data_IF_953421741826
#
_entry.id   IF_953421741826
#
_cell.length_a   1.000
_cell.length_b   1.000
_cell.length_c   1.000
_cell.angle_alpha   90.00
_cell.angle_beta   90.00
_cell.angle_gamma   90.00
#
_symmetry.space_group_name_H-M   'P 1'
#
loop_
_entity.id
_entity.type
_entity.pdbx_description
1 polymer ?
#
# COMPACT_ATOMS: atom_id res chain seq x y z
N UNK A 1 3.42 1.68 -40.17
CA UNK A 1 3.15 1.63 -39.19
C UNK A 1 3.39 2.85 -38.55
N UNK A 2 2.98 3.84 -38.56
CA UNK A 2 3.39 5.22 -38.08
C UNK A 2 4.38 5.47 -37.06
N UNK A 3 5.42 6.35 -36.85
CA UNK A 3 6.59 6.58 -36.03
C UNK A 3 5.85 6.93 -34.61
N UNK A 4 4.60 7.40 -34.93
CA UNK A 4 3.85 7.61 -33.33
C UNK A 4 3.45 6.94 -32.99
N UNK A 5 2.76 5.70 -33.84
CA UNK A 5 2.34 4.35 -33.31
C UNK A 5 3.57 3.40 -32.41
N UNK A 6 4.99 3.46 -33.13
CA UNK A 6 5.73 2.74 -32.43
C UNK A 6 6.33 3.15 -31.32
N UNK A 7 6.74 4.68 -30.96
CA UNK A 7 6.68 5.30 -29.42
C UNK A 7 5.25 5.02 -28.66
N UNK A 8 4.52 5.54 -29.31
CA UNK A 8 3.71 4.82 -28.14
C UNK A 8 3.25 3.34 -27.58
N UNK A 9 3.45 2.50 -27.95
CA UNK A 9 4.32 1.06 -27.77
C UNK A 9 4.96 0.92 -27.19
N UNK A 10 6.15 1.91 -26.80
CA UNK A 10 7.34 1.42 -25.77
C UNK A 10 7.05 2.74 -24.93
N UNK A 11 6.20 3.70 -24.97
CA UNK A 11 5.94 4.57 -23.63
C UNK A 11 5.10 3.49 -23.11
N UNK A 12 4.00 2.48 -23.35
CA UNK A 12 2.65 2.10 -22.74
C UNK A 12 3.36 1.08 -22.38
N UNK A 13 4.62 0.17 -22.76
CA UNK A 13 5.27 -0.70 -22.20
C UNK A 13 6.20 -0.07 -21.26
N UNK A 14 7.08 0.61 -21.21
CA UNK A 14 7.63 1.28 -20.14
C UNK A 14 6.64 1.44 -18.75
N UNK A 15 5.61 1.94 -18.79
CA UNK A 15 4.04 2.24 -18.09
C UNK A 15 4.00 0.64 -17.66
N UNK A 16 3.45 0.01 -17.83
CA UNK A 16 3.37 -1.22 -17.55
C UNK A 16 4.27 -1.49 -16.37
N UNK A 17 6.06 -1.75 -16.93
CA UNK A 17 6.51 -2.50 -15.69
C UNK A 17 7.21 -1.43 -14.65
N UNK A 18 6.94 -0.14 -14.74
CA UNK A 18 6.69 0.85 -13.18
C UNK A 18 6.13 0.41 -12.62
N UNK A 19 4.44 0.03 -12.80
CA UNK A 19 3.32 -0.60 -11.82
C UNK A 19 3.58 -1.84 -11.45
N UNK A 20 4.40 -2.63 -11.81
CA UNK A 20 4.29 -3.91 -11.42
C UNK A 20 5.43 -4.35 -10.51
N UNK A 21 5.81 -3.36 -9.12
CA UNK A 21 7.36 -3.32 -8.45
C UNK A 21 6.52 -4.47 -7.60
N UNK A 22 5.36 -4.94 -7.23
CA UNK A 22 4.64 -5.10 -5.95
C UNK A 22 5.06 -6.76 -6.00
N UNK A 23 5.89 -7.52 -5.92
CA UNK A 23 6.33 -9.15 -5.84
C UNK A 23 7.39 -9.03 -5.83
N UNK A 24 8.48 -8.66 -4.58
CA UNK A 24 9.57 -8.76 -3.81
C UNK A 24 9.22 -8.98 -2.02
N UNK A 25 8.77 -10.22 -1.47
CA UNK A 25 8.21 -10.21 -0.84
C UNK A 25 9.75 -10.40 0.76
N UNK A 26 9.96 -9.34 0.77
CA UNK A 26 11.03 -8.18 1.60
C UNK A 26 11.68 -9.75 2.70
N UNK A 27 12.49 -10.25 2.96
CA UNK A 27 13.10 -11.16 3.90
C UNK A 27 12.70 -10.34 5.42
N UNK A 28 12.75 -10.53 6.90
CA UNK A 28 12.79 -10.10 8.02
C UNK A 28 13.87 -8.84 8.53
N UNK A 29 15.13 -9.25 8.02
CA UNK A 29 16.10 -8.75 7.99
C UNK A 29 16.50 -7.53 7.22
N UNK A 30 15.48 -7.49 5.86
CA UNK A 30 15.44 -6.35 5.07
C UNK A 30 14.92 -5.14 5.01
N UNK A 31 13.29 -5.87 6.11
CA UNK A 31 12.58 -4.75 6.97
C UNK A 31 12.96 -4.44 7.94
N UNK A 32 13.81 -4.61 8.20
CA UNK A 32 14.48 -3.85 9.98
C UNK A 32 15.60 -2.90 9.53
N UNK A 33 16.35 -3.30 8.35
CA UNK A 33 17.10 -2.50 7.57
C UNK A 33 16.69 -1.13 6.72
N UNK A 34 15.40 -1.39 6.20
CA UNK A 34 14.78 -0.56 5.16
C UNK A 34 13.73 0.43 6.13
N UNK A 35 13.44 0.14 7.60
CA UNK A 35 12.51 0.36 8.01
C UNK A 35 11.16 0.37 8.05
N UNK A 36 11.05 -1.09 7.07
CA UNK A 36 9.42 -0.95 6.93
C UNK A 36 8.95 -1.84 7.50
N UNK A 37 7.36 -1.96 7.51
CA UNK A 37 6.73 -2.23 8.47
C UNK A 37 6.51 -4.17 8.05
N UNK A 38 6.98 -4.71 8.68
CA UNK A 38 7.00 -6.34 9.07
C UNK A 38 5.77 -6.89 9.45
N UNK A 39 4.90 -7.33 8.58
CA UNK A 39 3.85 -8.18 8.73
C UNK A 39 3.70 -8.90 9.47
N UNK A 40 4.95 -9.99 9.91
CA UNK A 40 5.32 -10.98 11.02
C UNK A 40 5.43 -10.24 12.67
N UNK A 41 5.40 -8.63 13.14
CA UNK A 41 5.21 -7.60 13.87
C UNK A 41 4.48 -6.70 13.94
N UNK A 42 4.07 -6.71 12.39
CA UNK A 42 3.26 -5.39 12.55
C UNK A 42 2.09 -5.32 11.77
N UNK A 43 0.48 -5.13 12.45
CA UNK A 43 -0.37 -5.30 11.10
C UNK A 43 -0.64 -4.53 10.42
N UNK A 44 -1.21 -4.73 9.39
CA UNK A 44 -1.67 -4.23 8.14
C UNK A 44 -2.21 -2.98 7.93
N UNK A 45 -2.18 -2.32 9.19
CA UNK A 45 -2.93 -0.45 9.18
C UNK A 45 -1.51 0.03 9.40
N UNK A 46 -0.48 -0.39 9.58
CA UNK A 46 0.71 0.30 9.82
C UNK A 46 1.28 0.61 11.25
N UNK A 47 2.18 1.36 11.60
CA UNK A 47 2.81 1.84 12.76
C UNK A 47 1.93 3.03 13.32
N UNK A 48 1.65 3.01 14.54
CA UNK A 48 2.44 1.97 15.55
C UNK A 48 1.71 0.48 16.07
N UNK A 49 0.80 0.41 15.11
CA UNK A 49 0.30 -1.04 15.76
C UNK A 49 0.83 -1.95 15.57
N UNK A 50 1.52 -2.90 16.58
CA UNK A 50 2.06 -4.35 16.39
C UNK A 50 0.23 -5.00 16.77
N UNK A 51 0.79 -6.59 15.62
CA UNK A 51 -0.25 -7.38 15.79
C UNK A 51 0.18 -7.94 17.57
N UNK A 52 -0.34 -9.27 17.91
CA UNK A 52 -0.40 -10.04 18.57
C UNK A 52 0.89 -10.63 18.83
N UNK A 53 1.49 -11.13 18.25
CA UNK A 53 3.18 -11.40 18.23
C UNK A 53 3.47 -10.31 18.61
N UNK A 54 4.34 -9.33 17.85
CA UNK A 54 4.64 -8.05 17.65
C UNK A 54 4.82 -7.32 19.69
N UNK A 55 2.91 -7.36 19.93
CA UNK A 55 3.31 -7.03 21.10
C UNK A 55 3.63 -7.65 22.60
N UNK A 56 3.30 -9.26 21.93
CA UNK A 56 4.17 -9.89 22.98
C UNK A 56 5.94 -10.01 23.33
N UNK A 57 6.20 -9.67 21.74
CA UNK A 57 7.58 -9.69 21.95
C UNK A 57 8.12 -8.35 22.56
N UNK A 58 7.56 -7.51 21.91
CA UNK A 58 7.58 -6.10 22.63
C UNK A 58 8.27 -6.13 24.14
N UNK A 59 7.12 -6.85 25.12
CA UNK A 59 6.51 -7.05 25.86
C UNK A 59 7.39 -8.35 26.89
N UNK A 60 8.07 -9.22 26.16
CA UNK A 60 8.42 -10.17 26.70
C UNK A 60 9.54 -10.51 26.19
N UNK A 61 10.88 -9.47 26.67
CA UNK A 61 12.15 -9.26 26.60
C UNK A 61 12.28 -9.33 24.92
N UNK A 62 12.22 -8.69 24.05
CA UNK A 62 12.29 -9.68 22.98
C UNK A 62 12.60 -10.90 22.19
N UNK A 63 11.37 -11.77 22.87
CA UNK A 63 12.10 -13.60 23.12
C UNK A 63 10.38 -13.88 22.22
N UNK A 64 10.14 -14.94 21.77
CA UNK A 64 9.01 -15.53 21.55
C UNK A 64 8.72 -16.99 22.42
N UNK A 65 9.45 -17.11 23.75
CA UNK A 65 9.72 -18.03 24.15
C UNK A 65 8.69 -17.93 25.35
N UNK A 66 7.67 -19.08 25.53
CA UNK A 66 6.09 -19.57 25.58
C UNK A 66 5.10 -19.21 25.13
N UNK A 67 5.58 -18.25 23.89
CA UNK A 67 4.41 -18.03 23.15
C UNK A 67 3.58 -18.68 22.29
N UNK A 68 2.05 -18.84 22.81
CA UNK A 68 1.08 -19.67 22.70
C UNK A 68 0.39 -18.87 21.49
N UNK A 69 0.33 -19.07 20.09
CA UNK A 69 -0.63 -17.92 19.54
C UNK A 69 -1.99 -18.72 19.41
N UNK A 70 -2.99 -17.36 19.74
CA UNK A 70 -4.97 -17.70 19.82
C UNK A 70 -5.14 -18.54 19.11
N UNK A 71 -6.05 -19.10 19.55
CA UNK A 71 -6.37 -20.37 18.14
C UNK A 71 -6.96 -19.37 17.29
N UNK A 72 -7.02 -19.32 15.79
CA UNK A 72 -7.27 -18.34 14.59
C UNK A 72 -8.86 -19.17 14.74
N UNK A 73 -9.94 -17.86 15.36
CA UNK A 73 -11.14 -17.69 15.33
C UNK A 73 -11.34 -17.61 13.78
N UNK A 74 -11.30 -18.91 13.01
CA UNK A 74 -11.84 -19.53 11.85
C UNK A 74 -12.94 -18.23 11.82
N UNK A 75 -13.07 -17.67 10.88
CA UNK A 75 -13.46 -16.01 10.75
C UNK A 75 -15.20 -16.85 10.57
N UNK A 76 -16.11 -15.98 11.71
CA UNK A 76 -17.34 -16.15 11.43
C UNK A 76 -17.96 -16.07 9.99
N UNK A 77 -18.84 -17.18 9.28
CA UNK A 77 -19.34 -17.18 8.57
C UNK A 77 -19.69 -15.36 7.31
N UNK A 78 -18.84 -15.44 6.84
CA UNK A 78 -19.02 -13.87 5.79
C UNK A 78 -20.30 -13.55 5.78
N UNK A 79 -20.59 -12.29 6.70
CA UNK A 79 -21.82 -11.47 6.24
C UNK A 79 -22.26 -11.44 4.91
N UNK A 80 -23.57 -12.16 4.80
CA UNK A 80 -23.95 -11.87 3.27
C UNK A 80 -24.18 -10.45 2.40
N UNK A 81 -23.56 -9.54 3.46
CA UNK A 81 -24.35 -7.92 2.71
C UNK A 81 -22.82 -7.31 3.22
N UNK A 82 -22.20 -7.15 2.04
CA UNK A 82 -21.35 -5.99 2.11
C UNK A 82 -22.08 -4.68 2.75
N UNK A 83 -21.84 -4.16 3.94
CA UNK A 83 -22.09 -3.40 4.40
C UNK A 83 -21.03 -2.00 3.78
N UNK A 84 -21.28 -1.55 3.08
CA UNK A 84 -20.21 -0.36 2.09
C UNK A 84 -19.61 0.76 3.14
N UNK A 85 -18.80 -0.06 4.06
CA UNK A 85 -18.02 0.74 4.96
C UNK A 85 -17.40 2.02 3.66
N UNK A 86 -17.85 2.97 3.91
CA UNK A 86 -17.88 4.36 3.17
C UNK A 86 -15.88 4.42 2.49
N UNK A 87 -15.59 4.10 1.36
CA UNK A 87 -14.30 3.61 0.58
C UNK A 87 -13.48 4.91 1.29
N UNK A 88 -12.44 4.03 1.59
CA UNK A 88 -11.65 4.37 2.67
C UNK A 88 -10.67 4.81 1.46
N UNK A 89 -10.34 6.49 1.26
CA UNK A 89 -9.50 6.87 0.05
C UNK A 89 -8.23 6.79 0.67
N UNK A 90 -7.04 5.78 -0.07
CA UNK A 90 -5.94 5.55 0.16
C UNK A 90 -5.17 6.86 -0.17
N UNK A 91 -4.20 6.77 0.90
CA UNK A 91 -3.53 8.21 0.77
C UNK A 91 -2.53 8.51 -0.72
N UNK A 92 -2.99 7.59 -1.45
CA UNK A 92 -2.36 8.02 -2.74
C UNK A 92 -3.27 8.36 -3.87
N UNK A 93 -4.48 8.16 -3.56
CA UNK A 93 -5.58 8.84 -4.41
C UNK A 93 -5.53 10.60 -3.91
N UNK A 94 -5.89 10.87 -2.84
CA UNK A 94 -6.12 12.15 -2.51
C UNK A 94 -4.63 12.96 -3.12
N UNK A 95 -3.27 12.55 -2.85
CA UNK A 95 -2.09 13.20 -3.81
C UNK A 95 -2.18 12.80 -5.36
N UNK A 96 -2.97 12.60 -5.88
CA UNK A 96 -2.97 12.24 -7.67
C UNK A 96 -4.17 12.85 -7.48
N UNK A 97 -5.54 12.98 -6.68
CA UNK A 97 -6.71 14.15 -6.96
C UNK A 97 -6.30 15.62 -6.63
N UNK A 98 -5.39 15.88 -5.80
CA UNK A 98 -4.73 17.16 -5.53
C UNK A 98 -3.95 17.81 -6.37
N UNK A 99 -3.08 16.30 -7.22
CA UNK A 99 -1.74 16.84 -7.94
C UNK A 99 -2.70 17.40 -9.52
N UNK A 100 -4.15 16.81 -9.65
CA UNK A 100 -4.71 16.61 -11.13
C UNK A 100 -5.76 18.11 -10.81
N UNK A 101 -6.10 18.76 -9.69
CA UNK A 101 -6.52 20.05 -9.44
C UNK A 101 -5.95 21.01 -9.93
N UNK A 102 -4.68 20.93 -9.38
CA UNK A 102 -3.62 21.78 -9.87
C UNK A 102 -3.40 22.10 -11.05
N UNK A 103 -2.98 20.86 -11.81
CA UNK A 103 -2.61 20.63 -13.34
C UNK A 103 -3.94 21.30 -13.97
N UNK A 104 -4.42 20.94 -13.60
CA UNK A 104 -6.32 21.84 -13.91
C UNK A 104 -6.19 23.09 -14.28
N UNK A 105 -5.91 23.56 -12.54
CA UNK A 105 -6.12 25.07 -12.22
C UNK A 105 -4.91 26.20 -13.57
N UNK A 106 -3.59 25.32 -13.19
CA UNK A 106 -2.64 26.05 -13.88
C UNK A 106 -3.04 25.93 -15.64
N UNK A 107 -3.71 24.30 -16.15
CA UNK A 107 -4.23 24.79 -17.97
C UNK A 107 -5.32 25.59 -17.40
N UNK A 108 -6.42 26.16 -17.03
CA UNK A 108 -7.24 27.04 -17.05
C UNK A 108 -6.60 28.70 -17.15
N UNK A 109 -5.68 28.77 -15.85
CA UNK A 109 -4.88 29.98 -16.13
C UNK A 109 -4.11 29.95 -17.81
N UNK A 110 -3.45 29.37 -18.15
CA UNK A 110 -2.83 29.11 -19.68
C UNK A 110 -3.59 29.36 -20.16
N UNK A 111 -4.55 28.96 -20.73
CA UNK A 111 -5.68 29.25 -21.91
C UNK A 111 -6.52 30.66 -21.61
N UNK A 112 -6.67 31.54 -20.41
CA UNK A 112 -7.13 32.42 -20.33
C UNK A 112 -6.31 33.46 -20.68
N UNK A 113 -4.74 33.37 -20.49
CA UNK A 113 -3.33 34.27 -20.37
C UNK A 113 -2.66 34.10 -22.18
N UNK A 114 -3.52 33.26 -23.04
CA UNK A 114 -3.31 33.08 -24.35
C UNK A 114 -4.58 33.63 -25.15
#
# INVERSE_FOLDING_TARGET
MSQTRLNQTFLLLAVVLLFNTSIISARPEYSVKESRNCPYCHSREGPPQLNEIGAYYATHNHSLEGYVPSPKVTATPEPTEEVEIGVHMNTWDVGLRALATILLILLVVYIIRL
#
